data_IF_833490859842
#
_entry.id   IF_833490859842
#
_cell.length_a   1.000
_cell.length_b   1.000
_cell.length_c   1.000
_cell.angle_alpha   90.00
_cell.angle_beta   90.00
_cell.angle_gamma   90.00
#
_symmetry.space_group_name_H-M   'P 1'
#
loop_
_entity.id
_entity.type
_entity.pdbx_description
1 polymer ?
#
# COMPACT_ATOMS: atom_id res chain seq x y z
N UNK A 1 2.81 6.35 -8.46
CA UNK A 1 3.45 5.15 -7.70
C UNK A 1 3.18 4.77 -6.48
N UNK A 2 2.58 5.34 -5.33
CA UNK A 2 2.46 5.15 -4.10
C UNK A 2 1.43 4.39 -3.79
N UNK A 3 0.58 4.54 -4.07
CA UNK A 3 -1.00 3.21 -3.74
C UNK A 3 -0.31 1.54 -4.95
N UNK A 4 0.28 2.20 -6.29
CA UNK A 4 0.47 1.10 -7.32
C UNK A 4 1.81 0.17 -6.83
N UNK A 5 2.22 0.40 -5.89
CA UNK A 5 3.81 -0.56 -5.54
C UNK A 5 3.51 -1.59 -4.04
N UNK A 6 2.16 -2.37 -4.57
CA UNK A 6 1.76 -3.30 -2.84
C UNK A 6 2.97 -4.31 -2.89
N UNK A 7 3.67 -4.49 -1.68
CA UNK A 7 4.53 -5.04 -1.26
C UNK A 7 3.31 -6.54 -1.29
N UNK A 8 3.51 -7.73 -1.61
CA UNK A 8 2.55 -8.85 -1.09
C UNK A 8 3.35 -9.87 -0.82
N UNK A 9 2.61 -11.05 -0.34
CA UNK A 9 2.93 -12.75 0.19
C UNK A 9 3.82 -12.99 -1.04
N UNK A 10 2.95 -12.48 -2.26
CA UNK A 10 3.25 -13.67 -3.09
C UNK A 10 4.74 -13.29 -3.52
N UNK A 11 5.44 -11.59 -3.58
CA UNK A 11 6.29 -11.18 -4.32
C UNK A 11 7.26 -11.24 -2.96
N UNK A 12 7.44 -11.22 -1.66
CA UNK A 12 8.42 -11.71 -0.78
C UNK A 12 8.37 -12.88 -1.06
N UNK A 13 7.66 -14.00 -1.22
CA UNK A 13 7.93 -15.28 -1.70
C UNK A 13 8.83 -15.59 -2.81
N UNK A 14 8.67 -15.09 -3.73
CA UNK A 14 9.51 -14.83 -5.07
C UNK A 14 10.91 -14.00 -4.75
N UNK A 15 11.17 -13.35 -3.57
CA UNK A 15 12.45 -13.29 -3.32
C UNK A 15 13.38 -13.84 -2.82
N UNK A 16 12.50 -14.81 -1.77
CA UNK A 16 13.62 -15.60 -1.01
C UNK A 16 13.31 -16.77 -1.94
N UNK A 17 13.03 -16.85 -2.90
CA UNK A 17 12.72 -18.08 -3.83
C UNK A 17 14.15 -18.10 -5.39
N UNK A 18 14.20 -17.04 -5.85
CA UNK A 18 14.51 -16.59 -6.99
C UNK A 18 15.98 -16.67 -7.10
N UNK A 19 16.74 -17.40 -6.02
CA UNK A 19 17.88 -17.64 -5.90
C UNK A 19 18.54 -16.35 -5.39
N UNK A 20 18.97 -15.18 -5.49
CA UNK A 20 19.38 -14.32 -4.88
C UNK A 20 19.70 -14.65 -3.08
N UNK A 21 18.28 -14.82 -2.46
CA UNK A 21 18.37 -14.65 -1.00
C UNK A 21 19.35 -16.02 -1.13
N UNK A 22 20.23 -17.18 -1.95
CA UNK A 22 20.49 -18.47 -1.00
C UNK A 22 21.92 -17.75 -1.66
N UNK A 23 21.98 -17.29 -2.29
CA UNK A 23 23.70 -17.05 -3.32
C UNK A 23 24.13 -15.91 -1.86
N UNK A 24 23.08 -15.06 -1.45
CA UNK A 24 23.52 -14.01 -0.70
C UNK A 24 23.78 -15.08 1.13
N UNK A 25 23.10 -15.85 1.07
CA UNK A 25 22.80 -16.74 2.54
C UNK A 25 24.60 -17.59 2.22
N UNK A 26 24.89 -18.17 0.78
CA UNK A 26 26.32 -18.82 0.93
C UNK A 26 27.64 -17.64 0.41
N UNK A 27 26.98 -16.21 0.39
CA UNK A 27 28.24 -15.75 0.24
C UNK A 27 28.77 -14.83 2.02
N UNK A 28 27.90 -14.88 2.92
CA UNK A 28 27.68 -13.78 3.89
C UNK A 28 27.93 -14.97 5.09
N UNK A 29 27.90 -16.35 4.76
CA UNK A 29 27.76 -17.68 6.07
C UNK A 29 29.24 -18.49 5.28
N UNK A 30 29.86 -19.10 5.81
CA UNK A 30 30.60 -20.62 5.71
C UNK A 30 29.75 -21.32 5.51
N UNK A 31 29.12 -21.48 6.66
CA UNK A 31 28.23 -22.56 6.88
C UNK A 31 27.51 -22.26 8.29
N UNK A 32 25.92 -22.93 7.97
CA UNK A 32 25.06 -22.90 8.94
C UNK A 32 24.18 -23.93 9.32
N UNK A 33 23.83 -24.28 10.54
CA UNK A 33 23.28 -25.67 10.24
C UNK A 33 21.51 -25.90 10.41
N UNK A 34 21.41 -24.72 10.46
CA UNK A 34 18.97 -24.62 10.00
C UNK A 34 19.16 -22.88 10.17
N UNK A 35 18.13 -23.19 9.21
CA UNK A 35 17.46 -21.61 8.47
C UNK A 35 16.23 -21.19 9.36
N UNK A 36 15.85 -20.37 10.10
CA UNK A 36 14.95 -20.30 11.00
C UNK A 36 14.46 -18.48 10.30
N UNK A 37 12.86 -18.18 10.46
CA UNK A 37 12.69 -17.21 9.66
C UNK A 37 11.35 -16.39 11.10
N UNK A 38 11.53 -15.56 11.24
CA UNK A 38 11.02 -14.69 12.49
C UNK A 38 9.75 -13.53 11.42
N UNK A 39 8.38 -14.41 11.27
CA UNK A 39 7.53 -13.62 10.45
C UNK A 39 6.56 -13.70 11.29
N UNK A 40 5.79 -12.02 11.01
CA UNK A 40 4.18 -12.22 11.49
C UNK A 40 2.91 -12.42 10.44
N UNK A 41 3.02 -13.84 9.85
CA UNK A 41 2.12 -13.98 8.44
C UNK A 41 0.68 -12.99 9.13
N UNK A 42 -0.06 -12.96 7.81
CA UNK A 42 -1.38 -11.81 8.06
C UNK A 42 -2.40 -13.12 8.94
N UNK A 43 -2.54 -14.29 8.38
CA UNK A 43 -3.21 -15.56 8.63
C UNK A 43 -3.15 -16.32 9.73
N UNK A 44 -2.09 -16.45 9.70
CA UNK A 44 -1.37 -17.23 11.03
C UNK A 44 -0.53 -17.07 12.54
N UNK A 45 -0.28 -15.83 11.75
CA UNK A 45 0.12 -14.80 13.23
C UNK A 45 -0.40 -14.95 14.16
N UNK A 46 0.35 -14.55 15.16
CA UNK A 46 0.00 -14.51 16.35
C UNK A 46 -0.67 -13.22 16.67
N UNK A 47 -1.73 -12.49 17.38
CA UNK A 47 -1.69 -10.78 18.12
C UNK A 47 -0.89 -11.22 19.48
N UNK A 48 -0.83 -9.38 19.61
CA UNK A 48 -0.38 -9.06 21.03
C UNK A 48 -1.94 -8.89 21.80
N UNK A 49 -1.67 -8.74 23.04
CA UNK A 49 -2.71 -8.08 24.01
C UNK A 49 -3.04 -7.26 23.57
N UNK A 50 -2.30 -6.45 23.09
CA UNK A 50 -2.38 -4.75 22.36
C UNK A 50 -2.94 -4.94 20.81
N UNK A 51 -3.49 -6.13 20.30
CA UNK A 51 -3.51 -6.72 19.61
C UNK A 51 -2.81 -6.39 18.21
N UNK A 52 -1.41 -5.92 18.32
CA UNK A 52 -0.37 -6.08 17.43
C UNK A 52 0.00 -7.11 17.02
N UNK A 53 0.25 -7.55 15.80
CA UNK A 53 1.27 -8.86 15.06
C UNK A 53 2.21 -8.85 15.96
N UNK A 54 2.44 -10.14 16.55
CA UNK A 54 3.77 -10.72 17.01
C UNK A 54 4.47 -11.75 16.01
N UNK A 55 5.77 -11.35 15.84
CA UNK A 55 6.59 -12.36 15.17
C UNK A 55 6.76 -13.78 15.70
N UNK A 56 6.34 -15.34 14.74
CA UNK A 56 6.85 -16.43 15.20
C UNK A 56 7.81 -16.98 14.22
N UNK A 57 8.63 -18.02 14.79
CA UNK A 57 9.56 -18.82 14.40
C UNK A 57 8.96 -19.84 13.90
N UNK A 58 9.89 -19.81 12.25
CA UNK A 58 9.38 -20.50 11.39
C UNK A 58 11.19 -21.64 11.27
N UNK A 59 10.91 -22.68 11.18
CA UNK A 59 11.64 -23.45 10.50
C UNK A 59 12.69 -23.58 8.97
N UNK A 60 13.16 -24.48 8.77
CA UNK A 60 13.71 -24.52 7.27
C UNK A 60 12.39 -25.07 6.23
N UNK A 61 11.41 -25.64 7.30
CA UNK A 61 10.24 -25.91 6.11
C UNK A 61 9.43 -24.64 5.58
N UNK A 62 9.64 -23.66 5.76
CA UNK A 62 9.45 -22.23 6.01
C UNK A 62 9.55 -22.02 3.91
N UNK A 63 10.88 -22.55 3.44
CA UNK A 63 11.20 -22.09 1.98
C UNK A 63 10.64 -23.09 1.10
N UNK A 64 9.87 -24.24 1.52
CA UNK A 64 8.99 -25.28 0.58
C UNK A 64 7.51 -24.55 0.24
N UNK A 65 7.00 -23.92 1.54
CA UNK A 65 5.97 -23.10 1.73
C UNK A 65 6.41 -21.54 0.70
N UNK A 66 6.92 -21.06 1.08
CA UNK A 66 7.76 -19.72 -0.16
C UNK A 66 7.12 -20.12 -1.57
N UNK A 67 7.86 -21.66 -1.78
CA UNK A 67 7.92 -21.64 -3.25
C UNK A 67 6.70 -22.07 -3.41
N UNK A 68 5.83 -22.83 -2.93
CA UNK A 68 4.21 -22.93 -3.02
C UNK A 68 3.78 -21.59 -3.39
N UNK A 69 3.77 -20.71 -2.43
CA UNK A 69 3.07 -19.45 -2.65
C UNK A 69 3.64 -18.73 -4.18
N UNK A 70 4.93 -18.91 -4.75
CA UNK A 70 5.34 -18.36 -5.55
C UNK A 70 4.42 -18.96 -6.78
N UNK A 71 3.90 -20.57 -6.68
CA UNK A 71 3.41 -21.06 -7.59
C UNK A 71 2.06 -20.62 -7.52
N UNK A 72 1.51 -20.39 -6.49
CA UNK A 72 -0.35 -19.63 -6.02
C UNK A 72 -0.18 -18.07 -6.41
N UNK A 73 1.01 -17.55 -7.02
CA UNK A 73 0.56 -15.95 -7.59
C UNK A 73 -0.03 -15.32 -8.43
N UNK A 74 -1.03 -16.74 -8.93
CA UNK A 74 -1.85 -16.86 -10.04
C UNK A 74 -3.33 -16.07 -9.67
N UNK A 75 -3.46 -16.57 -8.47
CA UNK A 75 -4.41 -16.48 -7.09
C UNK A 75 -4.64 -14.88 -6.63
N UNK A 76 -3.97 -14.28 -7.10
CA UNK A 76 -3.75 -12.74 -6.74
C UNK A 76 -4.84 -12.09 -7.14
N UNK A 77 -5.36 -10.72 -6.62
CA UNK A 77 -6.64 -10.53 -6.94
C UNK A 77 -7.87 -11.50 -7.05
N UNK A 78 -7.24 -12.46 -7.23
CA UNK A 78 -9.13 -13.54 -7.51
C UNK A 78 -9.68 -13.53 -5.84
N UNK A 79 -11.01 -14.48 -6.30
CA UNK A 79 -11.63 -14.93 -4.89
C UNK A 79 -11.00 -15.71 -4.22
N UNK A 80 -10.20 -16.49 -4.23
CA UNK A 80 -8.91 -17.70 -3.86
C UNK A 80 -7.98 -17.28 -3.41
N UNK A 81 -7.51 -15.83 -3.48
CA UNK A 81 -7.07 -14.62 -2.92
C UNK A 81 -7.08 -14.79 -1.24
N UNK A 82 -6.26 -15.69 -0.45
CA UNK A 82 -6.72 -15.74 0.99
C UNK A 82 -5.85 -14.24 1.74
N UNK A 83 -4.72 -13.62 1.09
CA UNK A 83 -4.12 -12.59 1.59
C UNK A 83 -4.94 -11.55 1.32
N UNK A 84 -5.33 -11.11 0.06
CA UNK A 84 -6.54 -10.18 -0.26
C UNK A 84 -8.07 -9.96 0.22
N UNK A 85 -8.31 -10.82 0.97
CA UNK A 85 -9.35 -10.36 1.82
C UNK A 85 -9.26 -9.84 3.47
N UNK A 86 -7.85 -9.97 3.63
CA UNK A 86 -7.39 -9.11 5.11
C UNK A 86 -7.96 -7.58 5.02
N UNK A 87 -8.12 -6.92 5.90
CA UNK A 87 -8.61 -5.57 5.93
C UNK A 87 -7.81 -4.93 5.68
N UNK A 88 -6.65 -5.10 5.75
CA UNK A 88 -5.40 -4.27 5.31
C UNK A 88 -5.58 -4.26 3.54
N UNK A 89 -5.68 -5.03 2.87
CA UNK A 89 -5.68 -5.40 1.46
C UNK A 89 -6.68 -5.01 1.01
N UNK A 90 -8.17 -5.26 1.52
CA UNK A 90 -9.39 -3.99 0.98
C UNK A 90 -9.16 -2.46 1.60
N UNK A 91 -8.68 -2.40 2.91
CA UNK A 91 -8.18 -0.99 2.26
C UNK A 91 -7.21 -0.60 1.33
N UNK A 92 -6.28 -1.08 1.28
CA UNK A 92 -5.33 -0.60 0.02
C UNK A 92 -5.86 -1.09 -1.51
N UNK A 93 -6.67 -1.95 -1.78
CA UNK A 93 -7.49 -2.00 -2.78
C UNK A 93 -8.64 -0.22 -2.70
N UNK A 94 -9.64 -0.11 -2.30
CA UNK A 94 -10.10 1.20 -1.85
C UNK A 94 -9.25 2.30 -1.91
N UNK A 95 -8.08 2.56 -1.32
CA UNK A 95 -7.42 3.52 -1.53
C UNK A 95 -6.98 3.82 -2.67
N UNK A 96 -6.88 2.75 -3.60
CA UNK A 96 -6.71 2.91 -5.30
C UNK A 96 -7.18 3.52 -5.86
N UNK A 97 -8.59 2.52 -5.54
CA UNK A 97 -10.09 3.21 -6.36
C UNK A 97 -10.85 4.72 -6.73
N UNK A 98 -10.30 4.96 -4.86
CA UNK A 98 -10.41 6.26 -4.38
C UNK A 98 -9.51 7.29 -5.08
N UNK A 99 -8.43 7.24 -5.24
CA UNK A 99 -7.67 7.88 -5.75
C UNK A 99 -7.53 7.57 -7.73
N UNK A 100 -8.12 6.49 -8.08
CA UNK A 100 -8.38 7.09 -9.56
C UNK A 100 -9.52 7.79 -10.00
N UNK A 101 -10.42 7.35 -8.77
CA UNK A 101 -11.70 8.13 -8.97
C UNK A 101 -11.36 9.55 -8.52
N UNK A 102 -10.36 10.36 -7.58
CA UNK A 102 -10.38 11.71 -7.61
C UNK A 102 -9.31 12.38 -8.68
N UNK A 103 -8.80 11.56 -9.53
CA UNK A 103 -8.32 11.65 -10.79
C UNK A 103 -9.08 12.10 -11.93
N UNK A 104 -10.05 11.25 -12.23
CA UNK A 104 -11.03 11.59 -12.96
C UNK A 104 -11.64 12.77 -12.39
N UNK A 105 -12.19 12.81 -11.28
CA UNK A 105 -12.55 14.33 -10.81
C UNK A 105 -12.00 15.74 -11.54
N UNK A 106 -10.75 15.42 -11.25
CA UNK A 106 -9.51 16.16 -11.57
C UNK A 106 -9.49 16.20 -12.78
N UNK A 107 -9.53 16.02 -13.89
CA UNK A 107 -9.19 15.71 -15.75
C UNK A 107 -10.61 16.46 -16.13
N UNK A 108 -11.84 16.52 -15.15
CA UNK A 108 -13.09 16.91 -15.14
C UNK A 108 -13.26 18.01 -14.86
N UNK A 109 -12.50 18.80 -13.49
CA UNK A 109 -12.65 20.09 -12.97
C UNK A 109 -11.55 20.90 -13.62
N UNK A 110 -10.99 20.51 -14.28
CA UNK A 110 -9.46 21.29 -14.52
C UNK A 110 -9.44 22.39 -15.27
N UNK A 111 -9.49 23.69 -14.85
CA UNK A 111 -9.34 24.82 -14.73
C UNK A 111 -8.17 26.04 -14.41
N UNK A 112 -8.07 27.02 -15.35
CA UNK A 112 -6.91 27.95 -14.77
C UNK A 112 -6.96 28.48 -13.75
N UNK A 113 -8.36 28.37 -12.79
CA UNK A 113 -7.93 28.90 -11.26
C UNK A 113 -8.53 27.85 -10.29
N UNK A 114 -8.02 26.60 -10.77
CA UNK A 114 -8.40 25.05 -10.14
C UNK A 114 -6.78 24.23 -10.14
N UNK A 115 -6.08 24.68 -10.89
CA UNK A 115 -4.68 24.28 -11.17
C UNK A 115 -4.36 23.06 -9.18
N UNK A 116 -4.24 24.39 -8.51
CA UNK A 116 -3.45 24.03 -7.53
C UNK A 116 -4.24 22.98 -6.53
N UNK A 117 -5.14 23.62 -6.24
CA UNK A 117 -6.14 22.41 -5.89
C UNK A 117 -5.95 20.87 -6.34
N UNK A 118 -6.33 20.69 -7.65
CA UNK A 118 -5.81 19.68 -8.28
C UNK A 118 -4.82 19.17 -8.19
N UNK A 119 -3.72 19.62 -8.34
CA UNK A 119 -2.22 19.41 -7.98
C UNK A 119 -2.10 18.91 -6.57
N UNK A 120 -2.76 19.82 -5.89
CA UNK A 120 -2.97 18.92 -3.99
C UNK A 120 -3.54 17.93 -3.63
N UNK A 121 -4.78 17.82 -4.67
CA UNK A 121 -5.65 16.33 -4.48
C UNK A 121 -4.75 15.54 -4.93
N UNK A 122 -4.18 15.25 -6.24
CA UNK A 122 -3.27 14.42 -6.80
C UNK A 122 -1.84 13.83 -6.14
N UNK A 123 -1.56 15.02 -5.10
CA UNK A 123 -0.47 14.64 -3.89
C UNK A 123 -0.69 13.94 -2.96
N UNK A 124 -2.47 13.77 -2.53
CA UNK A 124 -2.84 13.18 -1.48
C UNK A 124 -2.17 11.84 -0.64
N UNK A 125 -2.33 10.97 -1.39
CA UNK A 125 -1.30 9.16 -1.90
C UNK A 125 -0.04 9.41 -0.98
N UNK A 126 0.95 10.93 -0.71
CA UNK A 126 2.56 11.03 -0.51
C UNK A 126 1.92 11.20 1.12
N UNK A 127 0.93 11.24 1.84
CA UNK A 127 0.88 11.76 3.13
C UNK A 127 0.56 10.61 3.87
N UNK A 128 -0.03 9.24 3.06
CA UNK A 128 0.46 8.02 3.52
C UNK A 128 1.26 7.46 3.95
N UNK A 129 2.07 7.28 4.69
CA UNK A 129 3.23 7.12 5.43
C UNK A 129 3.29 5.69 6.38
N UNK A 130 4.52 4.54 6.02
CA UNK A 130 4.13 3.72 7.52
C UNK A 130 3.69 2.69 6.93
N UNK A 131 3.29 1.42 7.83
CA UNK A 131 2.86 0.25 8.20
C UNK A 131 2.24 0.21 8.91
N UNK A 132 1.30 -0.93 8.53
CA UNK A 132 0.63 -1.37 9.87
C UNK A 132 -0.61 -0.67 10.16
N UNK A 133 -0.65 -0.31 11.91
CA UNK A 133 -1.18 0.47 12.60
C UNK A 133 -0.99 2.00 11.97
N UNK A 134 0.56 2.31 11.82
CA UNK A 134 0.82 3.77 11.71
C UNK A 134 0.54 4.01 10.08
N UNK A 135 0.31 3.00 9.38
CA UNK A 135 -0.14 4.12 8.00
C UNK A 135 -2.05 3.90 8.10
N UNK A 136 -2.40 3.53 8.83
CA UNK A 136 -4.29 3.47 8.63
C UNK A 136 -4.51 4.52 9.76
N UNK A 137 -3.74 5.43 10.46
CA UNK A 137 -3.18 6.27 11.47
C UNK A 137 -3.43 7.88 10.37
N UNK A 138 -2.09 7.31 9.41
CA UNK A 138 -1.77 8.27 8.71
C UNK A 138 -3.28 8.47 6.93
N UNK A 139 -3.18 7.55 6.94
CA UNK A 139 -4.62 7.07 5.89
C UNK A 139 -5.82 7.51 6.31
N UNK A 140 -6.21 8.22 7.74
CA UNK A 140 -6.95 8.53 8.44
C UNK A 140 -7.12 10.08 8.63
N UNK A 141 -5.74 10.56 8.35
CA UNK A 141 -5.39 12.11 7.96
C UNK A 141 -5.31 12.43 6.68
N UNK A 142 -5.05 11.59 5.95
CA UNK A 142 -5.29 11.80 4.17
C UNK A 142 -6.41 12.42 3.67
N UNK A 143 -7.37 10.95 4.51
CA UNK A 143 -8.59 11.65 4.09
C UNK A 143 -9.27 12.61 4.95
N UNK A 144 -9.07 12.99 5.89
CA UNK A 144 -9.08 14.85 6.00
C UNK A 144 -8.84 15.76 4.92
N UNK A 145 -8.07 15.47 5.26
CA UNK A 145 -7.26 16.53 3.81
C UNK A 145 -7.84 16.49 2.51
N UNK A 146 -8.01 15.02 2.00
CA UNK A 146 -8.73 14.69 0.66
C UNK A 146 -9.75 15.57 0.36
N UNK A 147 -10.44 15.42 1.71
CA UNK A 147 -12.33 16.16 1.81
C UNK A 147 -11.84 17.77 1.55
N UNK A 148 -11.01 18.23 2.25
CA UNK A 148 -10.78 19.63 2.35
C UNK A 148 -10.54 20.43 0.71
N UNK A 149 -9.47 19.45 -0.35
CA UNK A 149 -9.12 19.87 -1.03
C UNK A 149 -9.83 19.28 -2.41
N UNK A 150 -11.16 18.39 -2.37
CA UNK A 150 -12.14 18.28 -3.10
C UNK A 150 -12.99 19.15 -2.90
N UNK A 151 -13.41 19.93 -1.90
CA UNK A 151 -14.35 20.92 -1.49
C UNK A 151 -13.63 22.03 -2.54
N UNK A 152 -12.13 22.45 -2.26
CA UNK A 152 -11.59 23.51 -2.92
C UNK A 152 -11.80 23.50 -4.56
N UNK A 153 -11.26 22.48 -5.16
CA UNK A 153 -11.77 21.74 -6.13
C UNK A 153 -13.16 22.25 -7.32
N UNK A 154 -14.06 21.63 -6.09
CA UNK A 154 -15.68 21.84 -6.52
C UNK A 154 -16.19 22.74 -6.75
N UNK A 155 -15.50 24.24 -5.39
CA UNK A 155 -16.16 25.57 -5.15
C UNK A 155 -15.79 25.92 -7.23
N UNK A 156 -16.88 27.10 -6.80
CA UNK A 156 -16.73 27.87 -8.36
C UNK A 156 -15.89 29.12 -7.90
N UNK A 157 -14.81 29.06 -9.20
CA UNK A 157 -13.58 29.71 -8.54
C UNK A 157 -14.21 31.36 -8.94
N UNK A 158 -13.66 32.36 -8.03
CA UNK A 158 -14.30 33.45 -7.83
C UNK A 158 -14.10 33.99 -9.47
N UNK A 159 -14.82 34.50 -9.89
CA UNK A 159 -14.87 35.20 -11.21
C UNK A 159 -13.72 36.92 -10.94
N UNK A 160 -12.92 36.68 -11.61
CA UNK A 160 -11.51 37.45 -11.72
C UNK A 160 -12.94 38.91 -12.28
N UNK A 161 -13.27 39.74 -11.47
CA UNK A 161 -13.63 41.30 -11.52
C UNK A 161 -12.90 41.92 -12.35
N UNK A 162 -12.93 41.94 -13.47
CA UNK A 162 -11.86 43.16 -14.14
C UNK A 162 -12.74 44.31 -13.98
N UNK A 163 -12.06 45.03 -13.16
CA UNK A 163 -12.09 46.26 -12.25
C UNK A 163 -11.21 46.77 -13.53
N UNK A 164 -11.88 47.43 -14.80
CA UNK A 164 -11.75 48.49 -15.73
C UNK A 164 -11.21 50.09 -14.54
N UNK A 165 -10.07 50.27 -14.33
CA UNK A 165 -10.13 51.47 -14.00
C UNK A 165 -10.16 52.50 -14.99
N UNK A 166 -11.34 53.57 -14.92
CA UNK A 166 -11.72 55.03 -15.45
C UNK A 166 -11.60 56.14 -14.85
#
# INVERSE_FOLDING_TARGET
FKLMAIKDEYEVARLYTDGSFAADLARQFQSYEKLEFHLAPPILGRRGNDGKPRKSSFGPWMMKAFRLLVVMRGLRGTAFDLFGHTAERRAERQLLAQYEADLDLIAAALAPGKVEAAAALASVPALIRGYGHVRQASAAKASEERSRLLQRLTEAAPVPVLSAAE
#
